data_IF_402338455276
#
_entry.id   IF_402338455276
#
_cell.length_a   1.000
_cell.length_b   1.000
_cell.length_c   1.000
_cell.angle_alpha   90.00
_cell.angle_beta   90.00
_cell.angle_gamma   90.00
#
_symmetry.space_group_name_H-M   'P 1'
#
loop_
_entity.id
_entity.type
_entity.pdbx_description
1 polymer ?
#
# COMPACT_ATOMS: atom_id res chain seq x y z
N UNK A 1 -25.66 38.49 -42.30
CA UNK A 1 -25.75 37.69 -42.24
C UNK A 1 -24.95 36.28 -41.95
N UNK A 2 -23.95 36.91 -42.40
CA UNK A 2 -22.50 36.06 -42.07
C UNK A 2 -21.81 35.68 -40.73
N UNK A 3 -22.19 36.73 -39.57
CA UNK A 3 -21.86 36.74 -38.63
C UNK A 3 -22.57 35.84 -37.54
N UNK A 4 -23.69 36.01 -38.06
CA UNK A 4 -24.72 35.19 -36.94
C UNK A 4 -23.86 33.30 -37.40
N UNK A 5 -23.85 32.92 -38.33
CA UNK A 5 -23.33 31.62 -38.29
C UNK A 5 -21.67 31.38 -38.12
N UNK A 6 -21.15 32.20 -38.10
CA UNK A 6 -19.44 32.28 -37.21
C UNK A 6 -19.54 31.52 -35.93
N UNK A 7 -20.64 32.95 -35.28
CA UNK A 7 -20.77 32.62 -34.02
C UNK A 7 -21.50 31.17 -33.80
N UNK A 8 -22.52 30.94 -34.32
CA UNK A 8 -23.18 29.18 -34.02
C UNK A 8 -22.24 28.42 -33.69
N UNK A 9 -21.01 28.74 -34.89
CA UNK A 9 -19.96 27.41 -35.31
C UNK A 9 -18.90 27.26 -33.76
N UNK A 10 -18.80 28.49 -33.47
CA UNK A 10 -17.64 28.95 -32.47
C UNK A 10 -18.64 28.07 -31.20
N UNK A 11 -19.40 28.39 -31.09
CA UNK A 11 -20.49 28.33 -29.59
C UNK A 11 -20.06 26.53 -29.77
N UNK A 12 -20.57 25.80 -31.17
CA UNK A 12 -20.65 24.35 -31.16
C UNK A 12 -19.48 23.47 -30.51
N UNK A 13 -18.27 24.20 -31.16
CA UNK A 13 -16.98 23.70 -30.83
C UNK A 13 -16.78 24.09 -29.26
N UNK A 14 -17.20 25.15 -28.46
CA UNK A 14 -16.61 25.32 -27.32
C UNK A 14 -17.61 24.35 -26.52
N UNK A 15 -18.81 23.98 -27.10
CA UNK A 15 -19.74 22.97 -26.12
C UNK A 15 -18.85 21.36 -26.65
N UNK A 16 -18.81 21.40 -27.61
CA UNK A 16 -18.04 19.96 -27.83
C UNK A 16 -16.71 19.98 -26.92
N UNK A 17 -15.98 20.72 -27.12
CA UNK A 17 -14.72 20.87 -26.00
C UNK A 17 -15.10 20.87 -24.02
N UNK A 18 -16.30 21.27 -24.05
CA UNK A 18 -16.76 21.63 -22.69
C UNK A 18 -16.91 20.01 -22.22
N UNK A 19 -18.44 19.11 -23.40
CA UNK A 19 -18.69 18.11 -22.87
C UNK A 19 -17.48 17.16 -23.14
N UNK A 20 -16.17 17.40 -23.85
CA UNK A 20 -15.29 15.93 -23.27
C UNK A 20 -14.76 16.14 -22.78
N UNK A 21 -14.51 17.45 -22.18
CA UNK A 21 -13.83 17.52 -20.87
C UNK A 21 -14.41 17.76 -19.45
N UNK A 22 -16.03 17.30 -19.45
CA UNK A 22 -16.84 17.32 -18.34
C UNK A 22 -16.87 15.58 -18.39
N UNK A 23 -17.07 15.02 -19.55
CA UNK A 23 -17.08 13.21 -19.33
C UNK A 23 -15.69 13.08 -19.49
N UNK A 24 -14.74 13.09 -19.84
CA UNK A 24 -13.83 13.23 -19.44
C UNK A 24 -13.35 13.17 -17.65
N UNK A 25 -13.50 14.22 -16.84
CA UNK A 25 -13.07 14.39 -15.72
C UNK A 25 -14.04 13.60 -14.92
N UNK A 26 -15.68 13.20 -15.23
CA UNK A 26 -16.67 12.40 -14.89
C UNK A 26 -15.95 10.97 -14.96
N UNK A 27 -15.66 10.61 -15.90
CA UNK A 27 -15.18 9.11 -16.44
C UNK A 27 -13.94 8.94 -15.53
N UNK A 28 -12.91 10.04 -15.37
CA UNK A 28 -11.22 9.71 -14.02
C UNK A 28 -11.80 10.03 -13.11
N UNK A 29 -12.72 10.47 -12.86
CA UNK A 29 -13.78 10.33 -11.30
C UNK A 29 -14.24 8.79 -10.82
N UNK A 30 -14.58 8.48 -11.60
CA UNK A 30 -15.48 7.22 -11.17
C UNK A 30 -14.42 6.10 -11.44
N UNK A 31 -13.40 6.29 -12.38
CA UNK A 31 -12.23 4.93 -12.34
C UNK A 31 -11.37 5.50 -11.10
N UNK A 32 -11.15 6.49 -10.52
CA UNK A 32 -10.31 6.92 -9.63
C UNK A 32 -10.77 6.19 -8.11
N UNK A 33 -11.80 5.98 -8.02
CA UNK A 33 -12.35 5.00 -7.07
C UNK A 33 -12.23 3.97 -6.73
N UNK A 34 -12.47 2.88 -7.97
CA UNK A 34 -12.80 1.74 -8.43
C UNK A 34 -11.30 0.39 -7.93
N UNK A 35 -10.51 1.74 -8.47
CA UNK A 35 -9.07 1.12 -8.31
C UNK A 35 -8.64 1.23 -6.76
N UNK A 36 -8.21 1.92 -6.16
CA UNK A 36 -7.62 1.87 -5.16
C UNK A 36 -9.04 1.11 -3.86
N UNK A 37 -10.02 0.80 -4.56
CA UNK A 37 -10.66 -0.33 -3.49
C UNK A 37 -10.34 -1.75 -3.66
N UNK A 38 -10.09 -1.98 -5.57
CA UNK A 38 -9.82 -3.36 -5.46
C UNK A 38 -8.22 -3.42 -5.04
N UNK A 39 -7.52 -2.85 -5.07
CA UNK A 39 -6.41 -3.00 -4.63
C UNK A 39 -5.87 -2.94 -3.33
N UNK A 40 -7.04 -2.16 -2.51
CA UNK A 40 -7.15 -2.22 -0.88
C UNK A 40 -7.49 -3.85 -0.91
N UNK A 41 -8.60 -4.36 -1.07
CA UNK A 41 -9.35 -5.54 -1.11
C UNK A 41 -8.05 -6.89 -1.58
N UNK A 42 -7.30 -6.68 -2.73
CA UNK A 42 -6.27 -7.15 -2.92
C UNK A 42 -5.03 -7.36 -1.92
N UNK A 43 -4.70 -6.47 -1.34
CA UNK A 43 -3.38 -5.66 -0.51
C UNK A 43 -4.17 -6.51 0.51
N UNK A 44 -5.22 -6.35 0.92
CA UNK A 44 -5.60 -7.33 2.04
C UNK A 44 -5.73 -8.67 2.39
N UNK A 45 -6.28 -8.82 1.36
CA UNK A 45 -5.97 -10.87 1.00
C UNK A 45 -4.82 -11.36 1.07
N UNK A 46 -3.62 -10.50 0.89
CA UNK A 46 -2.14 -10.82 0.67
C UNK A 46 -1.35 -11.13 1.94
N UNK A 47 -2.18 -9.98 2.52
CA UNK A 47 -1.76 -9.76 4.03
C UNK A 47 -2.48 -10.78 5.07
N UNK A 48 -3.73 -10.93 4.56
CA UNK A 48 -4.42 -12.11 5.53
C UNK A 48 -3.75 -13.25 5.53
N UNK A 49 -3.29 -13.89 3.81
CA UNK A 49 -3.10 -14.79 3.58
C UNK A 49 -1.54 -15.28 4.48
N UNK A 50 -0.77 -14.17 4.28
CA UNK A 50 0.24 -14.49 5.13
C UNK A 50 0.51 -14.83 6.18
N UNK A 51 -0.19 -14.10 7.14
CA UNK A 51 -0.75 -14.01 8.23
C UNK A 51 -1.21 -15.08 8.89
N UNK A 52 -2.12 -16.20 8.18
CA UNK A 52 -2.89 -17.18 8.40
C UNK A 52 -1.94 -18.30 8.25
N UNK A 53 -1.18 -18.36 7.45
CA UNK A 53 0.26 -19.27 7.31
C UNK A 53 1.19 -19.22 7.85
N UNK A 54 1.42 -17.73 8.86
CA UNK A 54 2.04 -17.67 9.77
C UNK A 54 1.40 -18.45 10.88
N UNK A 55 0.35 -18.00 11.50
CA UNK A 55 -0.34 -18.63 12.32
C UNK A 55 0.16 -20.23 12.26
N UNK A 56 -0.41 -20.74 11.84
CA UNK A 56 -0.13 -22.39 10.78
C UNK A 56 1.76 -22.76 11.74
N UNK A 57 2.07 -22.08 11.27
CA UNK A 57 3.58 -22.82 10.98
C UNK A 57 4.27 -22.13 12.18
N UNK A 58 4.07 -21.08 12.29
CA UNK A 58 4.84 -20.15 13.09
C UNK A 58 4.90 -20.41 15.38
N UNK A 59 5.04 -21.46 15.78
CA UNK A 59 5.18 -21.65 17.51
C UNK A 59 3.48 -21.72 17.25
N UNK A 60 3.06 -22.32 17.19
CA UNK A 60 1.25 -23.13 17.10
C UNK A 60 1.08 -23.30 18.44
N UNK A 61 0.23 -22.43 19.25
CA UNK A 61 -0.56 -22.70 20.79
C UNK A 61 0.52 -21.84 21.60
N UNK A 62 1.86 -20.84 21.17
CA UNK A 62 2.48 -20.15 21.99
C UNK A 62 2.45 -18.68 21.45
N UNK A 63 1.15 -18.08 21.77
CA UNK A 63 1.27 -16.58 21.02
C UNK A 63 2.83 -15.65 21.23
N UNK A 64 3.60 -15.88 22.64
CA UNK A 64 4.71 -14.61 22.74
C UNK A 64 5.54 -15.46 22.06
N UNK A 65 5.65 -16.44 22.06
CA UNK A 65 7.01 -16.94 20.75
C UNK A 65 6.92 -16.77 19.59
N UNK A 66 5.13 -16.96 19.40
CA UNK A 66 4.56 -16.90 17.78
C UNK A 66 5.09 -15.63 17.48
N UNK A 67 4.71 -14.11 18.64
CA UNK A 67 4.99 -12.70 18.53
C UNK A 67 6.24 -12.41 18.56
N UNK A 68 7.56 -13.20 19.31
CA UNK A 68 8.81 -12.94 19.20
C UNK A 68 9.26 -12.69 17.72
N UNK A 69 9.16 -14.10 17.26
CA UNK A 69 9.67 -14.37 16.53
C UNK A 69 8.92 -13.88 15.07
N UNK A 70 7.78 -13.72 15.09
CA UNK A 70 7.49 -12.44 14.12
C UNK A 70 7.78 -11.39 14.02
N UNK A 71 7.92 -10.56 15.22
CA UNK A 71 8.51 -9.25 15.08
C UNK A 71 10.24 -9.10 14.33
N UNK A 72 10.71 -10.55 15.18
CA UNK A 72 12.29 -10.47 15.26
C UNK A 72 12.23 -10.81 13.44
N UNK A 73 11.75 -11.34 12.86
CA UNK A 73 11.96 -11.86 11.06
C UNK A 73 11.67 -10.39 10.92
N UNK A 74 10.80 -9.76 10.91
CA UNK A 74 9.69 -8.62 10.38
C UNK A 74 10.95 -7.46 10.53
N UNK A 75 11.45 -6.89 11.84
CA UNK A 75 12.69 -6.20 12.04
C UNK A 75 13.82 -6.22 11.42
N UNK A 76 14.58 -7.34 11.85
CA UNK A 76 15.77 -7.85 11.14
C UNK A 76 15.66 -7.80 9.61
N UNK A 77 14.83 -8.36 8.65
CA UNK A 77 14.79 -8.07 7.53
C UNK A 77 14.65 -6.16 6.98
N UNK A 78 13.02 -5.29 7.62
CA UNK A 78 12.96 -4.43 7.43
C UNK A 78 13.99 -3.38 7.39
N UNK A 79 15.10 -3.71 8.57
CA UNK A 79 16.42 -3.27 8.98
C UNK A 79 17.21 -3.37 7.69
N UNK A 80 17.33 -4.93 7.44
CA UNK A 80 18.15 -4.84 6.43
C UNK A 80 18.06 -4.24 4.66
N UNK A 81 16.59 -4.41 4.56
CA UNK A 81 16.19 -3.09 3.66
C UNK A 81 16.37 -1.98 3.60
N UNK A 82 16.15 -1.46 4.85
CA UNK A 82 16.04 0.39 4.92
C UNK A 82 17.60 0.48 4.80
N UNK A 83 18.46 -0.33 5.20
CA UNK A 83 19.91 0.05 5.37
C UNK A 83 20.63 -0.46 3.34
N UNK A 84 19.68 -1.44 3.06
CA UNK A 84 20.24 -1.23 1.41
C UNK A 84 19.70 -0.13 0.68
N UNK A 85 18.68 0.07 1.03
CA UNK A 85 17.98 1.54 0.30
C UNK A 85 18.87 2.55 0.54
N UNK A 86 19.08 2.93 1.85
CA UNK A 86 19.98 4.25 2.51
C UNK A 86 21.22 4.15 1.55
N UNK A 87 22.30 2.99 1.07
CA UNK A 87 23.33 2.25 0.79
C UNK A 87 23.27 2.87 -0.75
N UNK A 88 22.60 2.40 -1.33
CA UNK A 88 22.24 2.76 -3.00
C UNK A 88 21.62 4.27 -3.11
N UNK A 89 21.47 4.65 -1.94
CA UNK A 89 21.13 6.32 -1.96
C UNK A 89 22.52 6.91 -1.50
N UNK A 90 22.98 6.54 -0.93
CA UNK A 90 24.46 6.92 -0.49
C UNK A 90 25.23 6.87 -1.76
N UNK A 91 25.25 5.91 -2.33
CA UNK A 91 26.16 5.49 -3.55
C UNK A 91 26.07 6.55 -4.40
N UNK A 92 26.87 7.34 -5.50
CA UNK A 92 26.63 8.22 -6.20
C UNK A 92 25.57 7.57 -8.07
N UNK A 93 25.54 8.23 -8.66
CA UNK A 93 24.02 8.40 -9.58
C UNK A 93 24.46 6.84 -10.36
N UNK A 94 25.43 6.20 -10.58
CA UNK A 94 25.87 5.19 -11.26
C UNK A 94 24.84 3.50 -10.70
N UNK A 95 24.94 3.68 -9.47
CA UNK A 95 24.59 2.44 -8.76
C UNK A 95 23.18 2.51 -8.39
N UNK A 96 22.38 4.16 -8.45
CA UNK A 96 20.72 4.34 -8.73
C UNK A 96 20.66 3.70 -10.05
N UNK A 97 21.08 4.35 -10.74
CA UNK A 97 21.02 4.21 -12.18
C UNK A 97 20.76 2.25 -12.56
N UNK A 98 21.91 1.81 -11.64
CA UNK A 98 21.80 0.00 -11.77
C UNK A 98 20.37 -0.68 -11.09
N UNK A 99 20.61 -0.27 -10.01
CA UNK A 99 19.29 -0.60 -9.35
C UNK A 99 17.87 -0.45 -10.30
N UNK A 100 17.89 1.06 -11.10
CA UNK A 100 16.66 0.84 -11.90
C UNK A 100 17.01 0.01 -12.58
N UNK A 101 17.69 -0.31 -12.85
CA UNK A 101 17.74 -1.40 -13.99
C UNK A 101 17.29 -3.11 -13.72
N UNK A 102 17.41 -2.62 -12.27
CA UNK A 102 16.92 -4.46 -11.92
C UNK A 102 15.92 -5.38 -12.96
N UNK A 103 16.13 -6.33 -12.89
CA UNK A 103 14.95 -7.30 -13.97
C UNK A 103 13.94 -7.52 -12.85
N UNK A 104 12.91 -7.24 -13.60
CA UNK A 104 11.65 -7.08 -13.18
C UNK A 104 11.37 -8.46 -12.06
N UNK A 105 11.50 -9.43 -12.11
CA UNK A 105 11.39 -10.19 -11.31
C UNK A 105 11.91 -10.16 -10.15
N UNK A 106 13.52 -9.62 -10.24
CA UNK A 106 14.31 -9.44 -9.08
C UNK A 106 13.02 -8.43 -8.19
N UNK A 107 12.92 -7.15 -8.92
CA UNK A 107 12.26 -6.73 -8.35
C UNK A 107 10.86 -7.02 -8.02
N UNK A 108 10.11 -7.46 -8.61
CA UNK A 108 8.82 -8.51 -7.37
C UNK A 108 9.81 -9.13 -6.26
N UNK A 109 10.55 -10.27 -6.58
CA UNK A 109 10.72 -10.93 -5.56
C UNK A 109 11.02 -10.18 -4.18
N UNK A 110 11.66 -8.89 -4.67
CA UNK A 110 12.41 -7.80 -3.33
C UNK A 110 10.88 -7.37 -2.42
N UNK A 111 10.37 -6.87 -3.20
CA UNK A 111 8.89 -6.19 -2.69
C UNK A 111 7.85 -7.26 -2.08
N UNK A 112 7.88 -8.19 -2.85
CA UNK A 112 7.34 -9.90 -1.77
C UNK A 112 7.50 -9.84 -0.73
N UNK A 113 9.16 -10.18 -0.48
CA UNK A 113 9.64 -10.21 1.34
C UNK A 113 9.40 -9.55 1.68
N UNK A 114 9.31 -7.65 0.88
CA UNK A 114 9.55 -6.57 2.00
C UNK A 114 7.36 -6.91 2.23
N UNK A 115 7.03 -6.81 1.77
CA UNK A 115 5.31 -7.08 1.60
C UNK A 115 5.68 -8.19 3.19
N UNK A 116 6.01 -9.66 3.22
CA UNK A 116 5.96 -10.40 4.18
C UNK A 116 6.76 -10.12 5.23
N UNK A 117 7.80 -8.84 4.81
CA UNK A 117 8.41 -8.43 6.28
C UNK A 117 7.31 -7.45 7.43
N UNK A 118 6.50 -6.27 6.40
CA UNK A 118 5.65 -5.62 6.78
C UNK A 118 4.76 -6.27 7.54
N UNK A 119 3.98 -7.12 7.35
CA UNK A 119 3.02 -8.24 7.84
C UNK A 119 3.73 -9.23 9.15
N UNK A 120 5.14 -9.39 9.14
CA UNK A 120 5.55 -10.20 10.08
C UNK A 120 5.90 -9.48 11.26
N UNK A 121 5.87 -7.91 10.95
CA UNK A 121 6.16 -6.59 12.07
C UNK A 121 4.78 -6.57 12.41
N UNK A 122 4.12 -6.44 11.81
CA UNK A 122 2.26 -6.32 12.51
C UNK A 122 1.67 -7.45 13.27
N UNK A 123 2.02 -8.49 12.80
CA UNK A 123 1.90 -9.48 13.28
C UNK A 123 2.67 -10.09 14.74
N UNK A 124 3.63 -9.60 14.60
CA UNK A 124 4.27 -9.77 15.99
C UNK A 124 3.78 -8.61 16.86
N UNK A 125 3.61 -7.86 16.54
CA UNK A 125 2.95 -6.35 17.50
C UNK A 125 1.70 -6.85 17.97
N UNK A 126 0.78 -7.36 16.44
CA UNK A 126 -0.62 -7.99 17.50
C UNK A 126 -0.62 -9.10 18.27
N UNK A 127 0.27 -10.50 17.90
CA UNK A 127 -0.14 -11.18 18.90
C UNK A 127 1.11 -11.23 20.21
N UNK A 128 1.79 -10.44 20.40
CA UNK A 128 2.13 -9.93 21.45
C UNK A 128 1.31 -9.42 22.20
N UNK A 129 0.71 -8.43 21.97
CA UNK A 129 -0.48 -7.67 22.70
C UNK A 129 -1.64 -8.49 22.81
N UNK A 130 -1.86 -9.35 22.05
CA UNK A 130 -2.96 -10.77 22.78
C UNK A 130 -2.28 -11.48 24.28
N UNK A 131 -1.08 -11.73 23.66
CA UNK A 131 -0.19 -12.73 24.80
C UNK A 131 0.35 -11.89 26.18
N UNK A 132 0.43 -10.70 26.10
CA UNK A 132 0.73 -9.63 26.84
C UNK A 132 -0.75 -9.38 27.88
N UNK A 133 -1.74 -9.37 27.09
CA UNK A 133 -2.90 -8.85 27.54
C UNK A 133 -3.95 -9.76 28.05
N UNK A 134 -3.74 -11.12 27.57
CA UNK A 134 -3.71 -12.83 28.61
C UNK A 134 -3.27 -13.00 29.62
N UNK A 135 -1.90 -12.76 29.84
CA UNK A 135 -1.24 -12.61 30.99
C UNK A 135 -1.45 -11.76 32.21
N UNK A 136 -1.98 -10.37 31.85
CA UNK A 136 -2.55 -9.33 32.41
C UNK A 136 -3.74 -9.67 33.27
N UNK A 137 -4.62 -9.90 32.51
CA UNK A 137 -5.99 -10.16 32.82
C UNK A 137 -6.58 -11.38 32.96
N UNK A 138 -5.87 -12.45 32.40
CA UNK A 138 -6.10 -14.01 33.05
C UNK A 138 -7.56 -14.01 31.62
N UNK A 139 -7.22 -13.40 30.84
CA UNK A 139 -8.51 -13.64 29.60
C UNK A 139 -8.27 -13.37 28.21
N UNK A 140 -8.26 -14.35 27.29
CA UNK A 140 -8.18 -13.95 25.89
C UNK A 140 -8.46 -12.56 25.39
N UNK A 141 -7.76 -11.84 24.67
CA UNK A 141 -7.88 -10.44 24.57
C UNK A 141 -9.13 -10.87 22.64
N UNK A 142 -9.30 -12.00 22.75
CA UNK A 142 -11.09 -12.19 21.66
C UNK A 142 -11.84 -12.30 22.52
N UNK A 143 -11.94 -12.58 23.29
CA UNK A 143 -12.71 -13.24 24.39
C UNK A 143 -13.78 -11.27 24.72
N UNK A 144 -12.43 -11.01 25.36
CA UNK A 144 -12.64 -9.47 25.67
C UNK A 144 -11.86 -8.43 24.37
N UNK A 145 -12.64 -8.81 23.85
CA UNK A 145 -12.36 -7.73 22.12
C UNK A 145 -12.49 -6.42 22.54
N UNK A 146 -13.76 -5.83 23.38
CA UNK A 146 -13.84 -4.42 23.89
C UNK A 146 -12.63 -4.17 24.25
N UNK A 147 -12.49 -4.28 26.03
CA UNK A 147 -11.77 -3.60 26.22
C UNK A 147 -9.85 -3.87 25.81
N UNK A 148 -9.97 -5.14 25.25
CA UNK A 148 -8.45 -5.18 24.62
C UNK A 148 -8.32 -3.99 23.32
N UNK A 149 -9.61 -3.95 22.64
CA UNK A 149 -9.70 -3.02 21.58
C UNK A 149 -9.28 -1.33 21.57
N UNK A 150 -9.62 -0.93 23.45
CA UNK A 150 -9.99 0.15 23.29
C UNK A 150 -8.56 0.66 24.24
N UNK A 151 -7.99 -0.38 25.12
CA UNK A 151 -6.57 -0.53 25.66
C UNK A 151 -5.46 -0.47 24.77
N UNK A 152 -5.36 -1.15 23.34
CA UNK A 152 -4.84 -0.89 22.54
C UNK A 152 -4.56 -0.54 21.40
N UNK A 153 -5.67 0.57 21.22
CA UNK A 153 -6.45 1.56 20.48
C UNK A 153 -5.49 2.75 21.59
N UNK A 154 -6.28 2.59 22.76
CA UNK A 154 -4.86 4.04 23.52
C UNK A 154 -3.96 3.99 23.33
N UNK A 155 -3.67 3.26 23.43
CA UNK A 155 -1.97 2.94 23.79
C UNK A 155 -1.08 3.07 22.58
N UNK A 156 -1.72 2.62 21.14
CA UNK A 156 -1.19 3.27 19.87
C UNK A 156 -1.78 4.71 19.59
N UNK A 157 -2.51 5.54 19.89
CA UNK A 157 -2.85 6.31 19.23
C UNK A 157 -1.62 7.83 20.63
N UNK A 158 -1.66 7.06 21.25
CA UNK A 158 -0.70 8.06 22.47
C UNK A 158 0.99 7.77 21.69
N UNK A 159 1.43 6.36 21.42
CA UNK A 159 2.67 6.26 20.39
C UNK A 159 2.98 7.17 19.57
N UNK A 160 1.82 6.83 18.90
CA UNK A 160 1.81 7.94 17.21
C UNK A 160 1.84 8.91 17.05
N UNK A 161 0.90 10.11 18.09
CA UNK A 161 1.09 11.34 18.43
C UNK A 161 2.07 11.47 18.90
N UNK A 162 2.60 11.26 20.13
CA UNK A 162 4.01 11.40 20.84
C UNK A 162 4.84 11.37 19.85
N UNK A 163 5.15 10.27 19.22
CA UNK A 163 6.17 10.56 18.13
C UNK A 163 6.19 11.02 16.91
N UNK A 164 4.64 11.70 16.41
CA UNK A 164 4.69 12.72 15.51
C UNK A 164 4.39 12.28 13.95
N UNK A 165 3.83 10.66 14.16
CA UNK A 165 3.73 9.82 13.05
C UNK A 165 2.18 9.60 13.06
N UNK A 166 1.18 10.11 13.05
CA UNK A 166 -0.02 10.20 12.96
C UNK A 166 -0.46 10.05 11.75
N UNK A 167 0.10 10.31 10.73
CA UNK A 167 -0.30 10.33 9.12
C UNK A 167 0.14 9.17 8.98
N UNK A 168 0.88 8.19 9.72
CA UNK A 168 1.47 6.67 9.05
C UNK A 168 -0.15 5.52 9.06
N UNK A 169 -0.96 5.72 10.07
CA UNK A 169 -2.00 5.24 10.38
C UNK A 169 -3.32 5.21 9.12
N UNK A 170 -2.81 6.62 8.03
CA UNK A 170 -3.88 6.17 6.87
C UNK A 170 -3.17 5.28 5.48
N UNK A 171 -2.12 4.59 6.16
CA UNK A 171 -1.91 3.20 5.46
C UNK A 171 -2.64 2.79 4.55
N UNK A 172 -2.38 1.79 3.72
CA UNK A 172 -2.21 1.94 2.34
C UNK A 172 -3.26 1.77 1.56
N UNK A 173 -4.65 2.12 1.73
CA UNK A 173 -5.91 2.39 1.03
C UNK A 173 -5.54 4.65 0.67
N UNK A 174 -5.15 5.05 1.49
CA UNK A 174 -5.46 6.76 1.26
C UNK A 174 -3.75 6.62 0.60
N UNK A 175 -2.71 5.90 0.73
CA UNK A 175 -1.09 6.22 -0.03
C UNK A 175 -1.71 5.60 -1.93
N UNK A 176 -1.95 4.88 -1.98
CA UNK A 176 -2.13 4.32 -3.36
C UNK A 176 -3.05 4.61 -4.04
N UNK A 177 -4.23 6.12 -3.84
CA UNK A 177 -4.90 6.81 -3.91
C UNK A 177 -3.62 7.96 -4.70
N UNK A 178 -2.77 8.24 -4.25
CA UNK A 178 -1.66 8.88 -4.10
C UNK A 178 -0.16 8.90 -5.28
N UNK A 179 -0.10 7.35 -5.20
CA UNK A 179 1.00 6.45 -5.56
C UNK A 179 0.74 5.51 -6.27
N UNK A 180 1.41 5.42 -7.43
CA UNK A 180 0.97 4.16 -8.25
C UNK A 180 2.42 4.06 -8.76
N UNK A 181 2.78 2.51 -8.87
CA UNK A 181 3.87 2.38 -9.75
C UNK A 181 3.94 1.90 -10.87
N UNK A 182 3.25 2.44 -11.86
CA UNK A 182 2.46 2.34 -13.45
C UNK A 182 4.35 2.02 -13.99
N UNK A 183 5.56 2.85 -14.02
CA UNK A 183 6.21 2.55 -14.52
C UNK A 183 7.03 1.32 -14.59
N UNK A 184 6.47 0.11 -13.99
CA UNK A 184 6.94 -1.11 -13.95
C UNK A 184 6.66 -2.16 -14.66
N UNK A 185 4.87 -1.40 -14.38
CA UNK A 185 4.03 -2.77 -15.61
C UNK A 185 4.12 -2.20 -17.23
N UNK A 186 4.54 -1.15 -17.74
CA UNK A 186 4.67 -0.68 -19.07
C UNK A 186 5.58 -1.49 -20.49
N UNK A 187 6.43 -1.81 -19.36
CA UNK A 187 7.31 -2.70 -20.27
C UNK A 187 7.22 -3.96 -20.56
N UNK A 188 6.87 -4.95 -19.75
CA UNK A 188 5.98 -6.37 -19.16
C UNK A 188 4.64 -7.19 -20.00
N UNK A 189 3.77 -6.35 -19.46
CA UNK A 189 2.31 -6.44 -19.64
C UNK A 189 1.54 -5.95 -20.67
N UNK A 190 2.69 -4.47 -21.30
CA UNK A 190 1.81 -3.66 -22.01
C UNK A 190 1.02 -4.61 -23.34
N UNK A 191 1.38 -5.97 -23.95
CA UNK A 191 0.53 -6.31 -25.27
C UNK A 191 -0.79 -7.25 -24.26
N UNK A 192 -1.08 -7.39 -23.24
CA UNK A 192 -2.40 -8.02 -22.55
C UNK A 192 -3.44 -6.69 -22.17
N UNK A 193 -2.60 -5.58 -21.59
CA UNK A 193 -3.53 -4.69 -21.13
C UNK A 193 -3.52 -3.42 -21.79
N UNK A 194 -3.82 -3.12 -23.64
CA UNK A 194 -3.51 -2.13 -24.21
C UNK A 194 -4.54 -1.52 -24.46
N UNK A 195 -5.42 -1.13 -23.72
CA UNK A 195 -6.47 0.01 -23.62
C UNK A 195 -6.70 0.85 -21.92
N UNK A 196 -5.94 0.23 -21.13
CA UNK A 196 -5.69 1.47 -19.92
C UNK A 196 -4.58 1.69 -19.91
N UNK A 197 -3.11 1.28 -21.01
CA UNK A 197 -2.01 1.97 -20.61
C UNK A 197 -1.95 3.46 -21.47
N UNK A 198 -2.77 3.69 -21.79
CA UNK A 198 -2.85 5.00 -22.48
C UNK A 198 -3.48 6.25 -21.98
N UNK A 199 -3.94 5.75 -21.04
CA UNK A 199 -4.62 6.55 -19.81
C UNK A 199 -3.59 7.18 -18.96
N UNK A 200 -2.62 6.70 -18.88
CA UNK A 200 -1.21 6.78 -18.01
C UNK A 200 -0.17 7.19 -18.41
N UNK A 201 0.00 7.29 -19.11
CA UNK A 201 1.25 7.78 -20.30
C UNK A 201 1.38 9.60 -20.35
N UNK A 202 0.18 10.39 -19.73
CA UNK A 202 0.91 11.89 -19.78
C UNK A 202 0.68 12.83 -19.05
N UNK A 203 1.43 12.51 -17.94
CA UNK A 203 2.09 13.41 -16.97
C UNK A 203 3.29 14.02 -16.88
N UNK A 204 3.94 14.07 -18.07
CA UNK A 204 5.37 15.10 -17.50
C UNK A 204 4.47 16.60 -18.02
#
# INVERSE_FOLDING_TARGET
MATAGRMRGQASKAIRVLSHRVHSKCRLRSAGCIEPLLVAAAVTSFWRGAWYVMDAVLFPGDLLRSGLASLGIGWASFTVAHKAAGATQAAGPDLRAAALRTPPLRRLAVLYCLGLSVVSCWRGVWVLWDGVYERLTGTPATQDALASGLASHALGLVVVIATGHLASVTAPPALIAVITDAGAFSGVFAPYFGSLAILFSRRR
#
